data_IF_225849347163
#
_entry.id   IF_225849347163
#
_cell.length_a   1.000
_cell.length_b   1.000
_cell.length_c   1.000
_cell.angle_alpha   90.00
_cell.angle_beta   90.00
_cell.angle_gamma   90.00
#
_symmetry.space_group_name_H-M   'P 1'
#
loop_
_entity.id
_entity.type
_entity.pdbx_description
1 polymer ?
#
# COMPACT_ATOMS: atom_id res chain seq x y z
N UNK A 1 -11.24 21.38 -7.66
CA UNK A 1 -9.80 21.99 -7.81
C UNK A 1 -9.32 21.17 -7.32
N UNK A 2 -7.56 21.34 -7.99
CA UNK A 2 -6.55 20.40 -7.50
C UNK A 2 -5.89 20.99 -5.73
N UNK A 3 -6.31 21.84 -5.44
CA UNK A 3 -6.15 21.72 -3.82
C UNK A 3 -6.54 21.34 -2.90
N UNK A 4 -8.12 21.20 -3.62
CA UNK A 4 -8.81 19.81 -2.63
C UNK A 4 -8.38 18.32 -2.65
N UNK A 5 -8.14 17.87 -3.73
CA UNK A 5 -7.27 16.51 -3.66
C UNK A 5 -6.41 16.61 -3.17
N UNK A 6 -5.31 17.60 -2.87
CA UNK A 6 -3.83 17.64 -2.49
C UNK A 6 -4.26 17.75 -0.71
N UNK A 7 -5.16 18.42 0.04
CA UNK A 7 -5.54 18.46 1.26
C UNK A 7 -5.99 16.89 1.71
N UNK A 8 -6.95 16.37 0.80
CA UNK A 8 -8.08 15.33 0.76
C UNK A 8 -7.27 14.34 1.10
N UNK A 9 -6.11 14.19 0.30
CA UNK A 9 -4.45 13.00 0.21
C UNK A 9 -3.61 13.64 0.89
N UNK A 10 -3.68 14.45 2.03
CA UNK A 10 -2.69 15.09 3.02
C UNK A 10 -3.65 14.27 4.53
N UNK A 11 -4.75 14.63 4.54
CA UNK A 11 -5.39 14.46 5.31
C UNK A 11 -5.93 12.73 5.52
N UNK A 12 -5.98 12.13 4.18
CA UNK A 12 -5.97 10.55 4.13
C UNK A 12 -4.76 9.77 4.94
N UNK A 13 -3.36 10.21 4.42
CA UNK A 13 -1.87 9.88 4.97
C UNK A 13 -2.31 10.40 6.67
N UNK A 14 -2.48 11.30 7.05
CA UNK A 14 -2.54 11.42 8.25
C UNK A 14 -3.46 10.64 9.11
N UNK A 15 -4.77 10.17 8.30
CA UNK A 15 -5.39 9.75 9.35
C UNK A 15 -4.91 8.03 9.32
N UNK A 16 -4.65 7.18 7.91
CA UNK A 16 -3.63 6.23 7.84
C UNK A 16 -2.63 5.57 8.87
N UNK A 17 -1.75 6.71 8.80
CA UNK A 17 -0.66 6.95 9.33
C UNK A 17 -0.89 6.69 11.18
N UNK A 18 -1.84 7.24 11.53
CA UNK A 18 -1.90 7.72 12.86
C UNK A 18 -2.98 6.50 13.45
N UNK A 19 -3.49 5.51 12.86
CA UNK A 19 -4.56 5.01 13.06
C UNK A 19 -4.45 4.11 14.43
N UNK A 20 -4.94 4.22 15.24
CA UNK A 20 -4.90 2.62 16.35
C UNK A 20 -6.28 2.16 16.26
N UNK A 21 -6.61 0.96 16.96
CA UNK A 21 -7.44 -0.25 17.24
C UNK A 21 -7.24 -1.22 17.97
N UNK A 22 -8.40 -1.35 18.90
CA UNK A 22 -8.57 -2.51 19.62
C UNK A 22 -8.11 -4.08 19.24
N UNK A 23 -7.05 -4.85 19.34
CA UNK A 23 -7.15 -5.48 19.32
C UNK A 23 -6.56 -6.45 17.63
N UNK A 24 -6.09 -5.69 17.29
CA UNK A 24 -6.05 -5.86 15.82
C UNK A 24 -5.06 -4.91 14.96
N UNK A 25 -3.54 -4.80 15.66
CA UNK A 25 -2.63 -3.93 15.62
C UNK A 25 -1.80 -5.11 15.65
N UNK A 26 -0.27 -5.32 14.19
CA UNK A 26 0.30 -6.40 14.23
C UNK A 26 1.23 -5.81 13.90
N UNK A 27 2.89 -5.56 15.08
CA UNK A 27 4.14 -4.87 14.96
C UNK A 27 5.40 -5.77 14.47
N UNK A 28 6.06 -4.78 13.85
CA UNK A 28 7.02 -5.90 13.12
C UNK A 28 6.78 -6.91 12.51
N UNK A 29 6.18 -7.09 11.92
CA UNK A 29 5.97 -8.47 11.05
C UNK A 29 6.73 -8.69 10.27
N UNK A 30 7.67 -10.26 10.24
CA UNK A 30 8.32 -10.72 8.91
C UNK A 30 9.43 -9.92 9.49
N UNK A 31 9.87 -8.96 10.59
CA UNK A 31 10.61 -7.83 10.99
C UNK A 31 11.09 -7.35 9.56
N UNK A 32 9.97 -7.05 8.95
CA UNK A 32 10.55 -5.90 7.52
C UNK A 32 9.92 -7.13 6.45
N UNK A 33 10.29 -8.14 6.36
CA UNK A 33 10.29 -8.88 5.26
C UNK A 33 9.23 -9.71 5.08
N UNK A 34 8.18 -9.48 4.88
CA UNK A 34 6.49 -9.90 4.56
C UNK A 34 6.59 -10.55 3.00
N UNK A 35 7.38 -11.54 2.56
CA UNK A 35 7.67 -12.51 1.61
C UNK A 35 7.03 -13.52 1.69
N UNK A 36 5.96 -13.85 1.18
CA UNK A 36 5.43 -15.50 1.28
C UNK A 36 4.47 -15.06 2.12
N UNK A 37 4.06 -14.31 2.92
CA UNK A 37 3.23 -14.13 3.96
C UNK A 37 1.36 -14.22 3.32
N UNK A 38 0.54 -14.81 4.18
CA UNK A 38 -0.32 -13.99 4.10
C UNK A 38 -1.18 -13.48 5.28
N UNK A 39 -1.43 -12.56 5.15
CA UNK A 39 -2.12 -11.22 6.14
C UNK A 39 -3.49 -11.31 6.13
N UNK A 40 -4.27 -11.02 7.17
CA UNK A 40 -5.47 -10.98 7.31
C UNK A 40 -5.73 -9.86 7.64
N UNK A 41 -7.21 -9.10 7.68
CA UNK A 41 -7.40 -7.68 8.03
C UNK A 41 -6.94 -7.44 9.36
N UNK A 42 -6.33 -5.99 9.30
CA UNK A 42 -5.82 -5.63 10.51
C UNK A 42 -5.09 -4.21 10.45
N UNK A 43 -4.73 -3.71 10.98
CA UNK A 43 -3.45 -2.53 11.10
C UNK A 43 -1.87 -2.98 11.32
N UNK A 44 -0.99 -2.89 10.71
CA UNK A 44 0.20 -3.72 10.60
C UNK A 44 1.19 -2.53 10.28
N UNK A 45 2.37 -2.02 11.78
CA UNK A 45 3.35 -1.42 11.70
C UNK A 45 4.44 -1.55 11.56
N UNK A 46 5.41 -1.21 11.52
CA UNK A 46 6.92 -1.50 10.83
C UNK A 46 7.22 0.24 11.27
N UNK A 47 8.23 0.26 12.19
CA UNK A 47 9.39 1.40 12.76
C UNK A 47 10.20 1.30 11.62
N UNK A 48 10.79 0.40 10.71
CA UNK A 48 11.65 -0.03 9.88
C UNK A 48 11.27 0.13 7.84
N UNK A 49 12.47 -0.11 7.52
CA UNK A 49 11.86 -0.40 5.51
C UNK A 49 11.23 -1.48 5.76
N UNK A 50 10.17 -1.99 4.82
CA UNK A 50 9.38 -2.95 4.71
C UNK A 50 9.65 -3.85 3.31
N UNK A 51 10.11 -4.77 2.94
CA UNK A 51 9.83 -5.01 1.35
C UNK A 51 8.95 -6.74 1.47
N UNK A 52 9.08 -7.11 0.01
CA UNK A 52 8.27 -8.20 -0.25
C UNK A 52 8.70 -9.02 -1.48
N UNK A 53 9.86 -9.85 -1.85
CA UNK A 53 10.42 -10.27 -3.01
C UNK A 53 9.33 -11.76 -3.75
N UNK A 54 8.75 -11.93 -3.06
CA UNK A 54 7.62 -13.48 -3.41
C UNK A 54 6.28 -12.57 -3.07
N UNK A 55 5.42 -13.63 -3.82
CA UNK A 55 3.87 -12.86 -3.74
C UNK A 55 3.50 -12.92 -1.89
N UNK A 56 2.56 -12.04 -1.85
CA UNK A 56 2.58 -10.96 -0.69
C UNK A 56 0.30 -11.78 -0.87
N UNK A 57 -0.10 -12.37 0.26
CA UNK A 57 -1.52 -12.76 0.14
C UNK A 57 -2.28 -12.04 1.40
N UNK A 58 -3.23 -11.49 1.03
CA UNK A 58 -3.96 -10.72 1.52
C UNK A 58 -5.68 -11.31 1.51
N UNK A 59 -5.99 -11.61 2.37
CA UNK A 59 -7.14 -12.62 2.48
C UNK A 59 -7.78 -11.88 3.85
N UNK A 60 -9.40 -11.58 3.41
CA UNK A 60 -10.46 -11.68 4.72
C UNK A 60 -12.01 -11.25 3.44
N UNK A 61 -13.01 -11.88 3.89
CA UNK A 61 -14.22 -11.12 3.49
C UNK A 61 -14.23 -9.46 3.14
N UNK A 62 -14.98 -9.54 2.12
CA UNK A 62 -15.28 -8.35 1.18
C UNK A 62 -14.96 -6.96 2.28
N UNK A 63 -15.26 -6.82 3.35
CA UNK A 63 -15.31 -5.65 4.38
C UNK A 63 -14.07 -6.07 5.27
N UNK A 64 -13.22 -6.75 4.85
CA UNK A 64 -11.68 -7.02 5.42
C UNK A 64 -10.91 -5.45 5.23
N UNK A 65 -10.27 -4.53 6.09
CA UNK A 65 -9.82 -3.65 6.39
C UNK A 65 -7.76 -3.65 6.49
N UNK A 66 -7.06 -3.21 5.60
CA UNK A 66 -5.75 -3.07 5.84
C UNK A 66 -5.00 -1.46 5.66
N UNK A 67 -5.05 -1.48 6.82
CA UNK A 67 -4.00 -0.48 6.83
C UNK A 67 -2.55 -0.37 7.47
N UNK A 68 -1.62 -0.57 6.45
CA UNK A 68 -0.17 -0.44 6.36
C UNK A 68 0.54 0.51 6.76
N UNK A 69 1.11 0.79 8.26
CA UNK A 69 1.96 2.05 8.42
C UNK A 69 3.70 1.47 8.73
N UNK A 70 3.89 2.11 7.65
CA UNK A 70 5.76 1.77 7.06
C UNK A 70 6.25 2.80 7.37
N UNK A 71 7.17 3.10 8.68
CA UNK A 71 8.22 4.63 8.94
C UNK A 71 9.33 4.41 8.01
N UNK A 72 9.47 3.44 7.21
CA UNK A 72 10.67 3.59 6.57
C UNK A 72 10.47 3.51 5.03
N UNK A 73 11.29 2.72 4.08
CA UNK A 73 10.72 2.58 2.67
C UNK A 73 9.87 1.77 2.78
N UNK A 74 9.18 1.14 1.52
CA UNK A 74 8.39 -0.02 0.70
C UNK A 74 8.89 -0.21 -0.33
N UNK A 75 9.32 -1.79 -0.74
CA UNK A 75 9.91 -1.92 -1.99
C UNK A 75 9.11 -3.22 -2.38
N UNK A 76 8.12 -3.60 -3.56
CA UNK A 76 7.56 -4.62 -4.16
C UNK A 76 9.50 -4.98 -4.90
N UNK A 77 9.58 -6.24 -4.25
CA UNK A 77 10.93 -6.68 -5.23
C UNK A 77 10.35 -7.47 -7.13
N UNK A 78 11.05 -7.49 -7.46
CA UNK A 78 11.46 -8.02 -8.91
C UNK A 78 10.22 -9.03 -9.42
N UNK A 79 9.02 -8.89 -9.79
CA UNK A 79 8.08 -9.95 -9.99
C UNK A 79 7.36 -10.40 -8.95
N UNK A 80 7.43 -9.36 -7.90
CA UNK A 80 6.10 -9.88 -6.53
C UNK A 80 4.71 -9.36 -6.79
N UNK A 81 3.98 -10.09 -6.48
CA UNK A 81 2.97 -9.58 -6.34
C UNK A 81 2.04 -9.58 -4.88
N UNK A 82 1.51 -8.52 -5.37
CA UNK A 82 0.40 -8.84 -3.91
C UNK A 82 -1.14 -9.40 -4.21
N UNK A 83 -1.73 -10.90 -3.44
CA UNK A 83 -2.81 -11.25 -3.92
C UNK A 83 -4.12 -11.25 -3.09
N UNK A 84 -5.28 -10.66 -3.93
CA UNK A 84 -5.88 -10.89 -2.97
C UNK A 84 -6.96 -11.88 -2.89
N UNK A 85 -7.27 -12.66 -1.62
CA UNK A 85 -8.02 -13.76 -1.55
C UNK A 85 -9.43 -13.30 -1.04
N UNK A 86 -10.13 -14.65 -0.54
CA UNK A 86 -11.44 -14.79 0.02
C UNK A 86 -12.57 -13.27 0.18
N UNK A 87 -12.25 -12.82 -1.30
CA UNK A 87 -13.18 -11.62 -1.27
C UNK A 87 -12.28 -10.16 -1.01
N UNK A 88 -10.91 -10.62 -0.55
CA UNK A 88 -10.62 -9.14 -0.22
C UNK A 88 -10.78 -8.50 -1.33
N UNK A 89 -10.67 -6.74 -1.25
CA UNK A 89 -10.87 -5.77 -2.59
C UNK A 89 -10.11 -4.87 -1.86
N UNK A 90 -9.41 -4.54 -3.34
CA UNK A 90 -8.12 -4.15 -2.85
C UNK A 90 -8.56 -2.38 -2.41
N UNK A 91 -9.65 -1.85 -2.70
CA UNK A 91 -10.18 -0.62 -2.08
C UNK A 91 -10.27 0.07 -0.44
N UNK A 92 -10.01 -1.32 -0.47
CA UNK A 92 -9.97 -1.66 1.35
C UNK A 92 -8.86 -1.77 2.16
N UNK A 93 -7.77 -1.24 1.35
CA UNK A 93 -6.44 -1.70 2.08
C UNK A 93 -5.48 -0.49 1.45
N UNK A 94 -5.18 -0.02 2.95
CA UNK A 94 -4.09 1.41 2.60
C UNK A 94 -2.70 1.03 3.10
N UNK A 95 -1.78 1.57 2.73
CA UNK A 95 -0.76 1.70 2.52
C UNK A 95 -0.16 3.16 2.94
N UNK A 96 0.13 3.20 3.86
CA UNK A 96 0.80 5.02 4.78
C UNK A 96 2.35 4.90 4.76
N UNK A 97 3.31 5.12 3.72
CA UNK A 97 4.32 4.95 3.94
C UNK A 97 5.54 6.25 4.22
N UNK A 98 6.07 6.26 5.00
CA UNK A 98 6.68 7.35 5.70
C UNK A 98 7.91 8.47 4.63
N UNK A 99 8.52 7.21 4.01
CA UNK A 99 9.66 7.33 2.77
C UNK A 99 9.35 6.79 1.60
N UNK A 100 10.31 6.70 0.87
CA UNK A 100 10.08 6.43 -0.74
C UNK A 100 9.21 4.98 -1.20
N UNK A 101 8.48 4.66 -1.94
CA UNK A 101 7.67 3.33 -2.10
C UNK A 101 8.60 3.23 -3.78
N UNK A 102 9.21 1.94 -3.84
CA UNK A 102 9.33 1.09 -5.23
C UNK A 102 8.50 -0.16 -5.17
N UNK A 103 8.45 0.25 -6.70
CA UNK A 103 7.76 -1.20 -7.35
C UNK A 103 8.64 -1.73 -8.94
N UNK A 104 9.69 -2.65 -8.09
CA UNK A 104 10.66 -2.82 -9.28
C UNK A 104 9.63 -4.00 -10.70
N UNK A 105 10.73 -3.79 -11.34
CA UNK A 105 10.63 -4.58 -12.55
C UNK A 105 9.48 -5.75 -12.39
N UNK A 106 8.41 -5.63 -13.44
CA UNK A 106 7.26 -6.23 -13.27
C UNK A 106 6.37 -7.07 -11.81
N UNK A 107 6.77 -6.09 -10.99
CA UNK A 107 5.99 -6.31 -9.86
C UNK A 107 4.48 -5.78 -9.93
N UNK A 108 3.64 -6.42 -8.61
CA UNK A 108 2.24 -5.91 -8.56
C UNK A 108 1.34 -5.59 -7.67
N UNK A 109 1.06 -4.74 -7.28
CA UNK A 109 0.60 -3.63 -6.26
C UNK A 109 -0.97 -3.74 -6.14
N UNK A 110 -1.84 -3.66 -4.84
CA UNK A 110 -3.18 -4.08 -4.58
C UNK A 110 -3.40 -2.88 -3.85
N UNK A 111 -3.93 -2.10 -3.93
CA UNK A 111 -4.62 -0.92 -2.71
C UNK A 111 -3.98 0.68 -2.98
N UNK A 112 -4.46 1.19 -2.20
CA UNK A 112 -4.49 2.92 -1.68
C UNK A 112 -3.18 2.85 -1.05
N UNK A 113 -1.94 3.53 -2.07
CA UNK A 113 -0.85 3.76 -1.88
C UNK A 113 -0.19 5.65 -1.49
N UNK A 114 -0.28 6.02 0.08
CA UNK A 114 -0.21 7.03 0.57
C UNK A 114 1.45 7.07 0.51
N UNK A 115 2.13 7.59 -0.18
CA UNK A 115 3.57 7.62 0.19
C UNK A 115 3.91 9.51 0.47
N UNK A 116 5.13 9.62 1.65
CA UNK A 116 4.81 10.85 2.13
C UNK A 116 6.38 11.52 0.89
N UNK A 117 7.47 10.41 0.33
CA UNK A 117 8.40 11.04 -0.67
C UNK A 117 7.46 10.49 -2.21
N UNK A 118 8.47 9.96 -2.64
CA UNK A 118 8.39 9.67 -3.96
C UNK A 118 7.79 8.12 -3.70
N UNK A 119 7.12 8.17 -5.39
CA UNK A 119 6.77 6.42 -5.68
C UNK A 119 7.07 5.93 -7.05
N UNK A 120 7.92 4.83 -7.00
CA UNK A 120 8.46 4.48 -8.52
C UNK A 120 7.53 3.53 -9.10
N UNK A 121 7.34 3.51 -10.12
CA UNK A 121 7.25 2.23 -10.59
C UNK A 121 8.14 1.58 -11.97
N UNK A 122 9.35 0.46 -12.04
CA UNK A 122 9.74 0.70 -12.66
C UNK A 122 9.27 -0.53 -13.69
N UNK A 123 10.18 -0.83 -14.86
CA UNK A 123 9.32 -1.65 -15.78
C UNK A 123 8.99 -2.91 -15.70
N UNK A 124 7.34 -2.76 -16.61
CA UNK A 124 6.29 -3.38 -16.80
C UNK A 124 5.68 -3.96 -14.91
N UNK A 125 6.02 -3.17 -14.22
CA UNK A 125 5.52 -2.95 -12.78
C UNK A 125 3.82 -2.84 -13.26
N UNK A 126 2.92 -3.05 -12.07
CA UNK A 126 1.11 -2.79 -12.38
C UNK A 126 1.07 -2.05 -10.87
N UNK A 127 -0.38 -1.93 -11.09
CA UNK A 127 -1.04 -1.50 -10.11
C UNK A 127 -2.55 -1.52 -10.15
N UNK A 128 -3.35 -2.03 -9.23
CA UNK A 128 -4.87 -1.98 -9.06
C UNK A 128 -5.31 -0.97 -7.77
N UNK A 129 -5.54 -0.21 -7.63
CA UNK A 129 -5.90 0.57 -6.87
C UNK A 129 -5.71 2.71 -7.11
N UNK A 130 -5.09 3.32 -6.04
CA UNK A 130 -4.51 4.88 -6.78
C UNK A 130 -2.72 4.34 -6.17
N UNK A 131 -1.83 5.82 -6.52
CA UNK A 131 -0.90 6.17 -5.82
C UNK A 131 -0.70 7.94 -5.76
N UNK A 132 -0.72 7.56 -4.46
CA UNK A 132 -0.67 9.54 -3.73
C UNK A 132 1.21 9.76 -3.49
N UNK A 133 1.69 10.44 -3.87
CA UNK A 133 2.97 10.76 -3.92
C UNK A 133 3.17 11.96 -3.44
N UNK A 134 3.66 13.24 -2.04
CA UNK A 134 3.51 14.27 -1.81
C UNK A 134 4.62 14.85 -2.77
N UNK A 135 5.87 13.90 -3.36
CA UNK A 135 6.40 14.64 -3.98
C UNK A 135 6.48 14.28 -5.75
N UNK A 136 7.20 13.25 -6.33
CA UNK A 136 6.56 12.99 -7.26
C UNK A 136 6.05 11.43 -7.89
N UNK A 137 5.53 10.83 -8.71
CA UNK A 137 5.62 9.74 -8.99
C UNK A 137 6.26 9.14 -10.60
N UNK A 138 6.94 8.48 -10.51
CA UNK A 138 7.79 7.74 -11.61
C UNK A 138 7.28 6.72 -12.43
N UNK A 139 7.03 6.46 -13.58
CA UNK A 139 6.84 5.23 -14.04
C UNK A 139 7.51 5.18 -15.27
N UNK A 140 7.77 3.69 -15.63
CA UNK A 140 8.26 3.18 -16.85
C UNK A 140 7.60 2.22 -17.30
N UNK A 141 6.94 2.29 -18.39
CA UNK A 141 5.89 0.83 -18.98
C UNK A 141 5.02 0.69 -17.74
N UNK A 142 4.48 0.99 -16.99
CA UNK A 142 3.38 0.92 -16.22
C UNK A 142 2.16 0.93 -16.25
N UNK A 143 1.27 -0.26 -16.10
CA UNK A 143 0.04 -0.21 -16.41
C UNK A 143 -0.88 0.16 -14.76
N UNK A 144 -1.42 0.84 -14.76
CA UNK A 144 -2.35 1.02 -13.42
C UNK A 144 -3.89 1.58 -13.63
N UNK A 145 -4.42 0.55 -13.12
CA UNK A 145 -6.31 0.63 -13.19
C UNK A 145 -6.41 1.03 -11.67
N UNK A 146 -7.42 1.66 -12.31
CA UNK A 146 -7.73 2.52 -10.73
C UNK A 146 -9.24 1.94 -10.48
N UNK A 147 -9.19 1.77 -8.56
CA UNK A 147 -10.07 1.17 -8.25
C UNK A 147 -11.39 1.84 -8.02
N UNK A 148 -12.66 1.62 -7.97
CA UNK A 148 -13.51 3.34 -7.96
C UNK A 148 -13.95 3.60 -6.12
N UNK A 149 -12.74 4.38 -6.04
CA UNK A 149 -13.16 5.20 -4.44
C UNK A 149 -14.50 5.44 -4.35
N UNK A 150 -15.01 4.77 -4.15
CA UNK A 150 -16.77 5.75 -3.41
C UNK A 150 -16.29 6.50 -2.50
N UNK A 151 -15.88 7.92 -2.61
CA UNK A 151 -15.69 8.49 -1.62
C UNK A 151 -16.81 9.14 -1.08
N UNK A 152 -17.40 8.84 0.51
CA UNK A 152 -18.43 8.89 1.09
C UNK A 152 -17.32 8.99 2.78
N UNK A 153 -17.00 10.08 2.24
CA UNK A 153 -16.67 11.01 3.70
C UNK A 153 -16.98 12.77 3.55
#
# INVERSE_FOLDING_TARGET
>A
MMTIAINDMETAYTDAACRTGPGSTFVGVGAGDISGLTLTRGIYKWSTDVKFNTDLTLTSSATGVWIMQIAGTFTAGPGAKVILADGAQAENIFWAIADALAFDDGSHGEGIFLAKTMISFNAGSSLYGAAFAQTAVTMISTDIEAVMVSLLI
#
